data_IF_587742786988
#
_entry.id   IF_587742786988
#
_cell.length_a   1.000
_cell.length_b   1.000
_cell.length_c   1.000
_cell.angle_alpha   90.00
_cell.angle_beta   90.00
_cell.angle_gamma   90.00
#
_symmetry.space_group_name_H-M   'P 1'
#
loop_
_entity.id
_entity.type
_entity.pdbx_description
1 polymer ?
#
# COMPACT_ATOMS: atom_id res chain seq x y z
N UNK A 1 -40.86 -31.60 -58.99
CA UNK A 1 -41.01 -31.21 -57.81
C UNK A 1 -40.67 -32.14 -56.41
N UNK A 2 -39.44 -32.20 -55.69
CA UNK A 2 -39.53 -32.45 -54.72
C UNK A 2 -38.49 -33.96 -54.24
N UNK A 3 -37.53 -34.05 -53.51
CA UNK A 3 -36.53 -34.79 -52.95
C UNK A 3 -36.43 -36.51 -52.86
N UNK A 4 -35.43 -36.94 -53.22
CA UNK A 4 -34.93 -38.37 -52.35
C UNK A 4 -33.76 -37.70 -51.53
N UNK A 5 -34.38 -37.86 -50.02
CA UNK A 5 -32.75 -38.10 -49.27
C UNK A 5 -32.03 -38.91 -49.57
N UNK A 6 -30.46 -39.13 -49.50
CA UNK A 6 -30.07 -39.84 -49.25
C UNK A 6 -29.17 -39.99 -47.63
N UNK A 7 -29.24 -41.07 -47.15
CA UNK A 7 -29.20 -41.16 -45.71
C UNK A 7 -27.55 -41.66 -45.92
N UNK A 8 -26.44 -40.90 -45.34
CA UNK A 8 -25.34 -41.59 -45.56
C UNK A 8 -24.86 -42.75 -44.24
N UNK A 9 -24.53 -43.36 -44.34
CA UNK A 9 -24.13 -44.68 -43.52
C UNK A 9 -22.51 -43.67 -43.15
N UNK A 10 -22.72 -43.82 -41.71
CA UNK A 10 -21.45 -43.26 -40.84
C UNK A 10 -20.94 -44.89 -40.46
N UNK A 11 -19.32 -44.98 -40.65
CA UNK A 11 -18.45 -45.77 -40.59
C UNK A 11 -18.14 -45.25 -39.12
N UNK A 12 -18.45 -45.71 -38.04
CA UNK A 12 -17.90 -45.44 -36.72
C UNK A 12 -16.67 -46.40 -36.42
N UNK A 13 -15.28 -45.29 -36.44
CA UNK A 13 -14.19 -45.88 -36.13
C UNK A 13 -14.06 -46.01 -34.73
N UNK A 14 -13.75 -46.76 -34.13
CA UNK A 14 -13.88 -46.97 -32.55
C UNK A 14 -11.91 -46.61 -32.63
N UNK A 15 -11.93 -45.50 -31.17
CA UNK A 15 -10.60 -44.90 -31.11
C UNK A 15 -10.24 -46.53 -30.85
N UNK A 16 -8.59 -46.30 -30.73
CA UNK A 16 -8.10 -47.40 -30.58
C UNK A 16 -7.09 -47.22 -28.80
N UNK A 17 -7.63 -48.41 -28.02
CA UNK A 17 -7.47 -48.36 -26.75
C UNK A 17 -6.07 -47.85 -26.55
N UNK A 18 -5.19 -47.20 -25.78
CA UNK A 18 -4.16 -46.37 -25.48
C UNK A 18 -4.17 -46.68 -23.98
N UNK A 19 -3.49 -47.50 -23.83
CA UNK A 19 -2.73 -47.33 -22.14
C UNK A 19 -1.67 -46.21 -21.66
N UNK A 20 -1.83 -46.03 -20.75
CA UNK A 20 -0.87 -44.81 -20.28
C UNK A 20 0.29 -45.27 -18.97
N UNK A 21 1.50 -45.06 -19.66
CA UNK A 21 2.18 -45.40 -19.00
C UNK A 21 3.05 -44.39 -17.99
N UNK A 22 3.30 -44.47 -17.27
CA UNK A 22 3.70 -43.42 -15.80
C UNK A 22 4.74 -43.30 -15.78
N UNK A 23 5.63 -42.55 -15.50
CA UNK A 23 7.48 -42.90 -15.46
C UNK A 23 7.72 -42.57 -13.55
N UNK A 24 8.77 -43.27 -13.51
CA UNK A 24 9.02 -42.93 -11.97
C UNK A 24 9.37 -41.25 -11.75
N UNK A 25 9.93 -40.48 -12.61
CA UNK A 25 9.86 -39.09 -12.52
C UNK A 25 9.04 -38.24 -13.05
N UNK A 26 7.29 -39.05 -13.49
CA UNK A 26 6.02 -37.87 -13.16
C UNK A 26 5.92 -38.35 -14.49
N UNK A 27 6.77 -38.48 -15.50
CA UNK A 27 6.53 -38.24 -17.21
C UNK A 27 5.39 -39.42 -17.38
N UNK A 28 4.35 -38.81 -18.64
CA UNK A 28 3.33 -39.79 -18.83
C UNK A 28 3.62 -40.15 -20.48
N UNK A 29 3.47 -41.39 -20.58
CA UNK A 29 3.65 -41.73 -21.96
C UNK A 29 1.96 -42.60 -22.55
N UNK A 30 1.74 -42.03 -23.44
CA UNK A 30 0.61 -42.66 -24.10
C UNK A 30 0.54 -43.24 -25.26
N UNK A 31 1.00 -44.31 -25.68
CA UNK A 31 0.51 -45.98 -26.21
C UNK A 31 -0.12 -47.03 -26.04
N UNK A 32 -0.30 -47.70 -27.23
CA UNK A 32 -0.37 -49.34 -26.83
C UNK A 32 0.94 -49.89 -26.39
N UNK A 33 0.40 -51.45 -25.36
CA UNK A 33 1.29 -51.62 -24.70
C UNK A 33 1.46 -52.81 -25.98
N UNK A 34 2.88 -53.04 -26.93
CA UNK A 34 3.01 -54.02 -27.50
C UNK A 34 3.90 -55.01 -27.39
N UNK A 35 4.35 -54.95 -26.36
CA UNK A 35 5.11 -56.33 -25.77
C UNK A 35 6.08 -56.10 -24.35
N UNK A 36 5.92 -56.51 -23.24
CA UNK A 36 6.52 -56.87 -21.98
C UNK A 36 7.94 -57.95 -21.60
N UNK A 37 9.12 -57.24 -21.67
CA UNK A 37 9.76 -58.09 -21.04
C UNK A 37 10.14 -58.42 -19.75
N UNK A 38 11.39 -59.20 -19.12
CA UNK A 38 11.24 -58.99 -17.65
C UNK A 38 11.96 -57.60 -17.35
N UNK A 39 13.09 -57.17 -18.16
CA UNK A 39 13.61 -55.58 -17.40
C UNK A 39 12.53 -54.57 -18.84
N UNK A 40 12.29 -54.67 -19.66
CA UNK A 40 12.03 -53.75 -20.72
C UNK A 40 10.35 -53.77 -21.28
N UNK A 41 9.50 -52.52 -21.41
CA UNK A 41 8.44 -52.40 -22.03
C UNK A 41 8.54 -51.80 -23.07
N UNK A 42 7.96 -52.15 -24.36
CA UNK A 42 7.54 -51.67 -26.01
C UNK A 42 6.63 -50.87 -25.93
N UNK A 43 6.48 -49.73 -26.32
CA UNK A 43 5.01 -49.20 -26.65
C UNK A 43 5.10 -48.81 -27.99
N UNK A 44 3.76 -49.34 -28.36
CA UNK A 44 3.37 -48.11 -29.83
C UNK A 44 3.06 -46.95 -29.44
N UNK A 45 3.59 -45.63 -29.75
CA UNK A 45 3.41 -44.22 -29.57
C UNK A 45 2.69 -43.98 -31.23
N UNK A 46 2.15 -42.83 -31.11
CA UNK A 46 1.78 -42.19 -32.73
C UNK A 46 3.31 -41.94 -33.51
N UNK A 47 4.38 -41.44 -32.48
CA UNK A 47 5.46 -41.57 -33.29
C UNK A 47 6.20 -41.95 -33.26
N UNK A 48 5.87 -43.76 -33.11
CA UNK A 48 6.70 -44.36 -33.43
C UNK A 48 6.89 -45.41 -32.50
N UNK A 49 7.61 -46.55 -32.26
CA UNK A 49 7.94 -47.78 -31.01
C UNK A 49 9.25 -47.22 -30.14
N UNK A 50 8.38 -47.10 -28.70
CA UNK A 50 9.48 -46.60 -27.49
C UNK A 50 9.56 -48.02 -26.60
N UNK A 51 10.89 -47.85 -26.45
CA UNK A 51 11.33 -48.99 -25.44
C UNK A 51 11.69 -48.02 -23.97
N UNK A 52 11.15 -48.66 -23.20
CA UNK A 52 10.84 -47.81 -21.30
C UNK A 52 11.75 -49.41 -20.68
N UNK A 53 12.73 -49.23 -19.97
CA UNK A 53 13.68 -49.94 -18.56
C UNK A 53 12.06 -50.24 -17.74
N UNK A 54 12.05 -51.21 -17.48
CA UNK A 54 10.55 -51.51 -16.68
C UNK A 54 11.14 -50.53 -14.85
N UNK A 55 12.12 -50.24 -14.60
CA UNK A 55 12.44 -49.98 -13.05
C UNK A 55 12.67 -48.26 -13.36
N UNK A 56 12.12 -47.80 -14.63
CA UNK A 56 12.02 -46.28 -15.20
C UNK A 56 10.18 -46.36 -14.44
N UNK A 57 9.34 -47.08 -14.60
CA UNK A 57 8.18 -47.10 -14.84
C UNK A 57 7.56 -47.38 -13.45
N UNK A 58 6.57 -46.12 -12.99
CA UNK A 58 6.48 -45.88 -11.86
C UNK A 58 4.77 -46.97 -11.79
N UNK A 59 3.74 -46.82 -12.63
CA UNK A 59 2.30 -47.22 -12.83
C UNK A 59 2.09 -47.27 -14.25
N UNK A 60 1.67 -48.59 -15.43
CA UNK A 60 0.61 -48.79 -16.30
C UNK A 60 -0.64 -48.89 -16.05
N UNK A 61 -1.56 -47.96 -16.86
CA UNK A 61 -2.77 -47.83 -16.40
C UNK A 61 -3.45 -48.15 -18.09
N UNK A 62 -4.30 -49.23 -17.81
CA UNK A 62 -4.65 -49.53 -19.09
C UNK A 62 -5.97 -49.21 -19.46
N UNK A 63 -6.69 -49.16 -20.95
CA UNK A 63 -7.95 -48.44 -21.12
C UNK A 63 -9.20 -49.21 -20.31
N UNK A 64 -8.93 -50.62 -20.11
CA UNK A 64 -10.00 -51.13 -19.32
C UNK A 64 -10.10 -50.60 -17.64
N UNK A 65 -9.30 -49.51 -17.65
CA UNK A 65 -9.40 -48.81 -15.86
C UNK A 65 -8.32 -49.62 -14.87
N UNK A 66 -8.11 -50.93 -15.07
CA UNK A 66 -6.77 -51.57 -14.56
C UNK A 66 -4.73 -50.48 -14.55
N UNK A 67 -5.10 -50.66 -13.25
CA UNK A 67 -3.71 -50.23 -12.90
C UNK A 67 -3.04 -50.90 -12.34
N UNK A 68 -1.48 -51.24 -12.77
CA UNK A 68 -0.44 -52.04 -12.40
C UNK A 68 0.61 -50.93 -11.93
N UNK A 69 0.81 -50.91 -10.86
CA UNK A 69 1.88 -50.48 -10.15
C UNK A 69 3.26 -51.30 -10.02
N UNK A 70 4.32 -50.23 -10.78
CA UNK A 70 5.51 -51.38 -10.65
C UNK A 70 6.17 -50.54 -9.86
N UNK A 71 6.20 -49.83 -9.36
CA UNK A 71 7.41 -49.09 -8.87
C UNK A 71 6.66 -47.48 -7.69
N UNK A 72 6.16 -48.15 -6.39
CA UNK A 72 5.58 -46.39 -5.74
C UNK A 72 6.24 -46.01 -5.81
N UNK A 73 6.48 -44.47 -5.86
CA UNK A 73 7.30 -43.63 -5.63
C UNK A 73 7.45 -43.14 -4.54
N UNK A 74 8.66 -43.11 -3.87
CA UNK A 74 8.86 -42.90 -2.30
C UNK A 74 8.47 -41.18 -2.20
N UNK A 75 7.04 -41.26 -0.96
CA UNK A 75 6.28 -39.75 -1.03
C UNK A 75 7.87 -39.14 -0.50
N UNK A 76 8.20 -38.11 -1.32
CA UNK A 76 9.34 -37.04 -0.52
C UNK A 76 8.52 -36.42 0.32
N UNK A 77 8.86 -35.78 1.10
CA UNK A 77 8.47 -35.34 2.22
C UNK A 77 7.85 -33.76 1.76
N UNK A 78 6.74 -33.47 0.98
CA UNK A 78 6.67 -31.71 0.90
C UNK A 78 7.06 -31.23 2.12
N UNK A 79 8.01 -29.80 1.98
CA UNK A 79 8.49 -29.28 2.96
C UNK A 79 7.38 -27.97 2.95
N UNK A 80 6.63 -27.96 4.76
CA UNK A 80 5.82 -27.01 5.18
C UNK A 80 5.84 -25.76 4.56
N UNK A 81 4.23 -25.49 4.03
CA UNK A 81 4.16 -23.68 3.83
C UNK A 81 4.87 -22.82 5.05
N UNK A 82 6.00 -22.41 4.04
CA UNK A 82 6.84 -21.28 5.18
C UNK A 82 5.60 -20.34 5.79
N UNK A 83 5.41 -19.99 6.82
CA UNK A 83 4.34 -19.08 6.98
C UNK A 83 4.53 -17.54 6.36
N UNK A 84 3.35 -17.15 5.92
CA UNK A 84 3.65 -15.44 5.68
C UNK A 84 3.43 -14.69 6.49
N UNK A 85 4.15 -14.07 6.58
CA UNK A 85 4.43 -12.94 7.60
C UNK A 85 3.09 -12.14 7.89
N UNK A 86 2.54 -12.64 9.11
CA UNK A 86 1.55 -11.46 9.83
C UNK A 86 1.58 -10.03 9.09
N UNK A 87 1.39 -9.14 8.27
CA UNK A 87 1.31 -7.54 7.94
C UNK A 87 1.31 -6.95 9.14
N UNK A 88 1.91 -6.20 9.92
CA UNK A 88 1.86 -5.78 11.28
C UNK A 88 1.03 -4.53 10.69
N UNK A 89 0.28 -4.10 12.27
CA UNK A 89 -0.86 -2.96 11.56
C UNK A 89 -0.01 -1.81 11.82
N UNK A 90 -0.30 -0.89 10.79
CA UNK A 90 0.25 0.47 10.47
C UNK A 90 0.46 1.29 12.26
N UNK A 91 0.97 2.33 12.18
CA UNK A 91 1.27 3.03 13.48
C UNK A 91 0.49 4.29 13.37
N UNK A 92 0.12 4.72 14.03
CA UNK A 92 -0.96 6.06 14.21
C UNK A 92 -0.29 6.99 15.00
N UNK A 93 0.04 8.39 14.20
CA UNK A 93 0.28 9.24 15.32
C UNK A 93 -0.67 10.44 14.78
N UNK A 94 -0.96 10.99 15.92
CA UNK A 94 -1.78 12.20 15.98
C UNK A 94 -1.54 13.60 16.95
N UNK A 95 -1.66 14.97 15.89
CA UNK A 95 -1.50 16.06 16.41
C UNK A 95 -2.44 16.88 16.48
N UNK A 96 -2.45 16.98 18.22
CA UNK A 96 -3.59 17.90 18.39
C UNK A 96 -3.30 19.10 18.94
N UNK A 97 -3.61 20.00 17.83
CA UNK A 97 -3.54 21.34 17.71
C UNK A 97 -4.52 22.35 18.59
N UNK A 98 -4.21 23.33 19.23
CA UNK A 98 -4.46 24.31 20.31
C UNK A 98 -4.65 25.22 19.72
N UNK A 99 -4.83 26.41 20.82
CA UNK A 99 -4.30 27.98 21.12
C UNK A 99 -4.95 28.16 19.54
N UNK A 100 -4.19 29.63 19.25
CA UNK A 100 -4.18 30.58 18.30
C UNK A 100 -3.76 30.10 16.62
N UNK A 101 -5.19 29.98 15.89
CA UNK A 101 -4.69 29.88 14.68
C UNK A 101 -3.85 30.81 14.23
N UNK A 102 -2.62 30.09 13.30
CA UNK A 102 -1.79 31.01 12.15
C UNK A 102 -2.48 31.62 11.43
N UNK A 103 -2.06 32.80 10.94
CA UNK A 103 -3.33 34.00 10.37
C UNK A 103 -2.01 34.50 9.51
N UNK A 104 -1.79 35.37 8.34
CA UNK A 104 -1.07 36.26 8.23
C UNK A 104 -1.99 36.89 6.09
N UNK A 105 -1.46 37.95 6.43
CA UNK A 105 -2.54 38.99 5.35
C UNK A 105 -1.19 39.41 4.05
N UNK A 106 -1.57 39.41 2.95
CA UNK A 106 -0.68 40.30 1.86
C UNK A 106 -1.33 39.92 0.49
N UNK A 107 -0.89 40.63 -0.33
CA UNK A 107 -1.30 40.97 -1.71
C UNK A 107 -0.76 39.63 -2.48
N UNK A 108 -1.36 38.56 -3.54
CA UNK A 108 -1.97 37.36 -3.06
C UNK A 108 -0.84 36.37 -2.65
N UNK A 109 -1.00 35.62 -1.65
CA UNK A 109 0.31 34.49 -1.49
C UNK A 109 -0.73 33.29 -1.27
N UNK A 110 0.06 32.13 -0.46
CA UNK A 110 -0.75 31.10 -0.15
C UNK A 110 0.15 30.68 1.15
N UNK A 111 -0.34 29.41 2.15
CA UNK A 111 -0.18 29.07 2.88
C UNK A 111 0.13 27.74 2.81
N UNK A 112 0.97 27.18 3.41
CA UNK A 112 1.26 25.82 3.94
C UNK A 112 1.99 25.67 5.19
N UNK A 113 0.85 23.87 5.67
CA UNK A 113 1.34 23.96 6.93
C UNK A 113 2.29 22.24 6.92
N UNK A 114 3.07 22.10 7.50
CA UNK A 114 3.99 20.35 7.11
C UNK A 114 4.50 19.72 8.18
N UNK A 115 4.13 19.21 8.27
CA UNK A 115 4.27 17.79 9.35
C UNK A 115 5.77 16.97 8.81
N UNK A 116 6.94 17.09 9.26
CA UNK A 116 8.16 16.06 9.03
C UNK A 116 8.60 14.92 9.97
N UNK A 117 8.94 13.97 9.73
CA UNK A 117 9.45 12.75 10.42
C UNK A 117 11.28 12.88 9.76
N UNK A 118 12.13 13.11 10.49
CA UNK A 118 13.52 12.76 10.10
C UNK A 118 13.65 13.82 8.65
N UNK A 119 13.22 15.02 8.58
CA UNK A 119 13.09 15.76 7.43
C UNK A 119 12.09 15.08 6.14
N UNK A 120 11.81 13.86 6.80
CA UNK A 120 10.33 13.55 5.17
C UNK A 120 8.89 14.04 5.60
N UNK A 121 8.05 14.38 4.51
CA UNK A 121 7.45 15.17 4.89
C UNK A 121 6.30 14.19 5.09
N UNK A 122 5.87 14.28 6.00
CA UNK A 122 4.64 13.20 6.80
C UNK A 122 3.46 13.65 5.97
N UNK A 123 2.88 15.03 6.12
CA UNK A 123 2.07 15.77 5.94
C UNK A 123 1.82 17.08 5.73
N UNK A 124 1.27 16.75 4.32
CA UNK A 124 1.63 18.79 4.01
C UNK A 124 0.15 19.04 3.45
N UNK A 125 -0.27 20.27 4.61
CA UNK A 125 -1.31 20.87 4.58
C UNK A 125 -1.72 22.16 3.89
N UNK A 126 -2.58 22.35 2.56
CA UNK A 126 -2.67 23.79 2.07
C UNK A 126 -4.12 24.24 1.97
N UNK A 127 -4.42 25.33 2.74
CA UNK A 127 -5.55 26.00 2.54
C UNK A 127 -5.44 27.19 1.82
N UNK A 128 -6.27 26.88 0.89
CA UNK A 128 -6.64 27.51 -0.19
C UNK A 128 -8.08 28.59 -0.38
N UNK A 129 -8.38 28.49 0.71
CA UNK A 129 -9.28 29.67 1.56
C UNK A 129 -8.59 31.02 1.73
N UNK A 130 -9.35 31.59 0.88
CA UNK A 130 -8.67 33.44 1.42
C UNK A 130 -9.79 33.84 1.88
N UNK A 131 -9.49 34.96 3.45
CA UNK A 131 -10.29 35.24 4.20
C UNK A 131 -10.42 36.65 4.10
N UNK A 132 -10.96 37.21 2.70
CA UNK A 132 -10.93 38.75 2.35
C UNK A 132 -12.05 39.54 3.38
N UNK A 133 -13.01 38.60 4.38
CA UNK A 133 -13.93 39.63 5.18
C UNK A 133 -13.25 39.61 6.24
N UNK A 134 -12.08 38.92 7.00
CA UNK A 134 -11.70 39.00 8.46
C UNK A 134 -10.61 40.72 8.26
N UNK A 135 -9.76 40.91 7.70
CA UNK A 135 -9.26 42.08 7.61
C UNK A 135 -9.81 42.87 6.52
N UNK A 136 -10.63 44.48 6.73
CA UNK A 136 -11.05 45.27 5.67
C UNK A 136 -9.70 45.15 4.93
N UNK A 137 -9.88 45.92 3.55
CA UNK A 137 -8.53 45.59 2.16
C UNK A 137 -7.57 44.97 2.38
N UNK A 138 -7.34 43.97 3.27
CA UNK A 138 -6.46 42.85 3.31
C UNK A 138 -6.62 41.50 2.57
N UNK A 139 -6.22 40.63 1.96
CA UNK A 139 -6.14 39.59 2.00
C UNK A 139 -5.49 38.77 3.15
N UNK A 140 -6.12 37.70 3.63
CA UNK A 140 -6.28 37.21 4.72
C UNK A 140 -6.23 35.59 4.30
N UNK A 141 -5.12 34.86 4.88
CA UNK A 141 -5.30 33.17 5.21
C UNK A 141 -5.59 32.91 6.30
N UNK A 142 -6.39 32.64 6.86
CA UNK A 142 -6.19 32.20 8.61
C UNK A 142 -6.45 30.50 8.47
N UNK A 143 -5.26 29.39 8.65
CA UNK A 143 -5.22 28.18 8.60
C UNK A 143 -6.01 27.91 9.46
N UNK A 144 -7.35 27.11 9.14
CA UNK A 144 -8.59 26.62 9.89
C UNK A 144 -8.69 25.39 9.63
N UNK A 145 -7.45 24.52 9.05
CA UNK A 145 -7.50 23.56 8.86
C UNK A 145 -8.54 22.59 8.34
N UNK A 146 -9.41 23.20 7.67
CA UNK A 146 -10.95 22.40 7.22
C UNK A 146 -10.86 21.34 6.28
N UNK A 147 -11.62 20.39 7.16
CA UNK A 147 -11.27 19.25 5.76
C UNK A 147 -11.55 18.57 4.57
N UNK A 148 -12.12 19.97 3.81
CA UNK A 148 -12.57 20.52 2.48
C UNK A 148 -11.45 21.17 1.43
N UNK A 149 -11.11 22.26 2.99
CA UNK A 149 -10.23 23.32 2.11
C UNK A 149 -9.25 23.29 2.38
N UNK A 150 -8.33 22.08 3.21
CA UNK A 150 -6.71 21.86 3.15
C UNK A 150 -6.30 20.46 2.10
N UNK A 151 -5.15 21.21 0.95
CA UNK A 151 -5.05 20.17 0.02
C UNK A 151 -3.57 18.91 0.92
N UNK A 152 -3.60 17.91 0.99
CA UNK A 152 -2.89 17.06 1.29
C UNK A 152 -1.91 16.14 0.85
N UNK A 153 -0.77 16.31 1.21
CA UNK A 153 -0.16 15.19 0.76
C UNK A 153 0.66 14.24 2.06
N UNK A 154 1.15 13.48 1.51
CA UNK A 154 1.86 12.46 2.59
C UNK A 154 2.98 11.80 1.64
N UNK A 155 4.57 11.14 2.00
CA UNK A 155 5.21 10.48 1.74
C UNK A 155 4.81 9.18 1.36
N UNK A 156 5.29 8.59 -0.25
CA UNK A 156 4.60 7.23 -0.28
C UNK A 156 4.79 6.09 1.24
N UNK A 157 3.61 5.50 1.15
CA UNK A 157 3.29 4.21 1.84
C UNK A 157 3.02 5.23 3.62
N UNK A 158 2.50 6.52 3.54
CA UNK A 158 2.17 7.28 4.25
C UNK A 158 0.63 8.00 4.46
N UNK A 159 -0.11 7.99 5.00
CA UNK A 159 -1.93 8.81 5.00
C UNK A 159 -2.23 9.64 6.05
N UNK A 160 -2.32 10.72 5.04
CA UNK A 160 -2.90 11.71 5.74
C UNK A 160 -4.48 11.60 6.44
N UNK A 161 -5.07 11.33 7.16
CA UNK A 161 -6.50 11.59 7.33
C UNK A 161 -6.76 12.61 7.61
N UNK A 162 -8.13 13.07 6.68
CA UNK A 162 -8.70 14.40 7.49
C UNK A 162 -8.85 14.88 8.40
N UNK A 163 -8.48 16.18 8.95
CA UNK A 163 -8.53 16.73 9.93
C UNK A 163 -9.92 16.76 10.56
N UNK A 164 -10.04 16.93 11.59
CA UNK A 164 -11.02 16.66 12.28
C UNK A 164 -11.13 17.59 13.20
N UNK A 165 -12.27 18.43 13.88
CA UNK A 165 -12.68 19.14 15.13
C UNK A 165 -13.28 18.48 16.03
N UNK A 166 -12.53 18.20 17.27
CA UNK A 166 -13.46 17.20 18.48
C UNK A 166 -12.65 18.37 19.71
N UNK A 167 -14.05 18.69 20.54
CA UNK A 167 -13.48 19.72 21.56
C UNK A 167 -12.90 20.62 21.47
N UNK A 168 -13.33 21.43 20.55
CA UNK A 168 -12.78 22.79 20.13
C UNK A 168 -10.97 22.69 19.80
N UNK A 169 -10.70 21.38 19.45
CA UNK A 169 -9.23 21.23 19.13
C UNK A 169 -9.30 20.93 17.87
N UNK A 170 -8.30 21.22 16.98
CA UNK A 170 -8.04 20.46 15.31
C UNK A 170 -7.12 19.18 15.88
N UNK A 171 -7.28 18.07 14.95
CA UNK A 171 -6.65 16.66 15.21
C UNK A 171 -6.22 16.25 13.93
N UNK A 172 -4.90 15.96 13.78
CA UNK A 172 -4.15 15.71 12.54
C UNK A 172 -3.52 14.66 12.49
N UNK A 173 -4.07 13.51 12.26
CA UNK A 173 -3.60 11.90 11.98
C UNK A 173 -2.80 11.76 11.11
N UNK A 174 -1.97 11.07 11.25
CA UNK A 174 -1.34 10.21 10.15
C UNK A 174 -1.22 8.53 10.51
N UNK A 175 -0.86 7.76 9.43
CA UNK A 175 -0.73 6.70 9.47
C UNK A 175 0.41 6.42 8.63
N UNK A 176 1.13 5.70 9.47
CA UNK A 176 2.46 5.67 9.32
C UNK A 176 3.29 3.95 8.74
N UNK A 177 4.16 3.49 8.69
CA UNK A 177 4.27 2.22 7.97
C UNK A 177 4.90 1.85 9.47
N UNK A 178 4.49 0.53 9.97
CA UNK A 178 5.07 -0.37 11.13
C UNK A 178 6.71 0.08 11.65
N UNK A 179 7.17 0.44 10.67
CA UNK A 179 9.20 0.49 10.03
C UNK A 179 9.06 1.73 11.05
N UNK A 180 8.54 2.69 11.02
CA UNK A 180 8.95 3.87 12.04
C UNK A 180 8.32 3.99 12.92
N UNK A 181 8.88 2.69 13.66
CA UNK A 181 8.91 2.43 15.13
C UNK A 181 9.79 2.94 15.87
N UNK A 182 10.27 3.72 16.88
CA UNK A 182 11.53 4.53 17.42
C UNK A 182 11.85 5.79 17.87
N UNK A 183 12.42 5.88 17.89
CA UNK A 183 12.43 7.44 18.37
C UNK A 183 13.07 8.62 16.81
N UNK A 184 12.27 9.52 16.69
CA UNK A 184 12.38 10.00 15.48
C UNK A 184 12.59 12.23 15.63
N UNK A 185 12.96 12.86 14.87
CA UNK A 185 12.57 13.91 14.82
C UNK A 185 11.51 14.25 14.56
N UNK A 186 10.57 14.89 15.01
CA UNK A 186 9.31 15.47 14.58
C UNK A 186 9.47 17.12 14.65
N UNK A 187 9.05 17.71 13.28
CA UNK A 187 9.39 19.32 12.77
C UNK A 187 8.02 18.80 12.38
N UNK A 188 7.08 20.60 13.11
CA UNK A 188 6.31 21.24 12.33
C UNK A 188 6.97 22.53 11.53
N UNK A 189 5.95 22.83 10.56
CA UNK A 189 6.72 24.41 9.65
C UNK A 189 5.01 24.82 9.47
N UNK A 190 5.49 26.03 9.23
CA UNK A 190 4.34 27.29 8.65
C UNK A 190 5.22 27.80 7.27
N UNK A 191 4.34 27.78 6.31
CA UNK A 191 5.30 28.28 5.45
C UNK A 191 4.69 28.57 4.55
N UNK A 192 5.04 30.03 4.03
CA UNK A 192 4.63 31.22 2.95
C UNK A 192 5.05 31.28 1.42
N UNK A 193 4.32 30.75 0.48
CA UNK A 193 4.47 30.74 -1.19
C UNK A 193 4.95 31.94 -1.53
N UNK A 194 6.22 31.99 -1.84
CA UNK A 194 7.20 33.54 -2.72
C UNK A 194 7.23 33.28 -4.01
N UNK A 195 6.64 32.33 -4.85
CA UNK A 195 6.18 32.44 -6.74
C UNK A 195 5.15 32.12 -6.63
N UNK A 196 4.82 31.78 -8.05
CA UNK A 196 3.36 31.48 -8.97
C UNK A 196 3.06 29.96 -7.85
N UNK A 197 1.59 30.20 -8.51
CA UNK A 197 0.74 29.33 -7.93
C UNK A 197 1.04 28.01 -8.50
N UNK A 198 1.29 27.84 -10.02
CA UNK A 198 1.94 26.62 -10.77
C UNK A 198 3.42 25.85 -10.16
N UNK A 199 4.40 27.27 -9.97
CA UNK A 199 5.29 26.96 -9.65
C UNK A 199 5.88 27.43 -8.46
N UNK A 200 5.22 27.02 -6.84
CA UNK A 200 5.32 27.35 -5.88
C UNK A 200 6.96 27.36 -5.28
N UNK A 201 7.45 28.57 -4.62
CA UNK A 201 8.63 28.42 -3.71
C UNK A 201 8.37 28.87 -2.20
N UNK A 202 8.20 27.42 -1.16
CA UNK A 202 8.20 27.88 -0.01
C UNK A 202 8.70 28.28 0.92
N UNK A 203 8.54 29.60 1.43
CA UNK A 203 9.70 29.75 2.53
C UNK A 203 9.22 29.28 3.90
N UNK A 204 9.88 29.16 4.86
CA UNK A 204 9.81 28.78 6.21
C UNK A 204 9.79 30.30 7.08
N UNK A 205 8.30 30.05 7.67
CA UNK A 205 8.25 31.61 8.31
C UNK A 205 8.21 30.79 9.79
N UNK A 206 7.75 29.84 10.51
CA UNK A 206 7.67 29.42 12.01
C UNK A 206 7.97 28.48 12.00
N UNK A 207 8.65 26.99 12.74
CA UNK A 207 8.74 25.66 13.06
C UNK A 207 8.47 25.49 14.50
N UNK A 208 8.67 24.20 14.79
CA UNK A 208 9.01 23.78 16.18
C UNK A 208 9.47 22.51 15.75
N UNK A 209 10.34 21.46 16.29
CA UNK A 209 10.87 20.78 16.41
C UNK A 209 11.25 19.84 17.88
N UNK A 210 11.21 18.72 18.07
CA UNK A 210 11.06 18.07 19.16
C UNK A 210 11.82 16.39 18.93
N UNK A 211 12.33 15.93 19.74
CA UNK A 211 12.37 14.23 19.81
C UNK A 211 11.01 13.71 20.10
N UNK A 212 10.20 13.15 19.09
CA UNK A 212 10.10 12.10 19.68
C UNK A 212 9.65 10.72 19.61
N UNK A 213 9.48 9.55 20.19
CA UNK A 213 9.20 8.43 20.81
C UNK A 213 7.68 7.67 19.97
N UNK A 214 7.92 6.85 18.80
CA UNK A 214 6.74 6.61 18.39
C UNK A 214 6.95 4.93 18.97
N UNK A 215 5.53 4.31 19.45
CA UNK A 215 5.68 3.17 20.36
C UNK A 215 4.71 2.53 19.06
N UNK A 216 5.00 1.38 18.79
CA UNK A 216 4.19 0.05 18.22
C UNK A 216 3.02 -0.47 18.98
N UNK A 217 2.09 0.50 18.22
CA UNK A 217 0.41 0.62 19.21
C UNK A 217 -0.46 1.41 18.43
N UNK A 218 -1.74 1.41 19.28
CA UNK A 218 -3.07 2.12 18.78
C UNK A 218 -3.05 3.62 18.35
N UNK A 219 -2.07 4.54 19.06
CA UNK A 219 -2.14 5.90 18.84
C UNK A 219 -0.58 6.85 19.49
N UNK A 220 0.25 7.33 18.97
CA UNK A 220 1.15 8.10 19.26
C UNK A 220 0.32 9.53 19.11
N UNK A 221 0.48 10.07 20.59
CA UNK A 221 -0.30 11.64 20.78
C UNK A 221 0.99 12.34 20.64
N UNK A 222 0.34 13.49 20.03
CA UNK A 222 1.38 14.90 20.02
C UNK A 222 0.91 16.25 20.49
N UNK A 223 0.79 17.08 21.09
CA UNK A 223 0.09 18.25 21.56
C UNK A 223 0.99 19.37 20.58
N UNK A 224 0.22 20.01 20.08
CA UNK A 224 0.78 21.28 19.36
C UNK A 224 0.39 22.57 19.97
N UNK A 225 0.86 23.19 20.49
CA UNK A 225 0.28 24.41 21.47
C UNK A 225 0.61 25.95 20.44
N UNK A 226 -0.20 26.47 20.06
CA UNK A 226 0.13 27.84 19.19
C UNK A 226 0.02 29.08 20.07
N UNK A 227 0.84 30.41 19.79
CA UNK A 227 0.05 31.41 20.29
C UNK A 227 0.49 32.38 19.38
N UNK A 228 -0.18 33.40 19.56
CA UNK A 228 0.06 34.32 18.55
C UNK A 228 0.79 35.19 18.63
N UNK A 229 1.60 35.46 19.86
CA UNK A 229 2.35 36.46 20.30
C UNK A 229 1.98 37.83 19.85
N UNK A 230 2.61 38.65 19.50
CA UNK A 230 2.27 40.38 19.04
C UNK A 230 2.06 40.05 17.63
N UNK A 231 1.32 38.96 16.82
CA UNK A 231 0.91 39.86 15.60
C UNK A 231 0.13 40.17 15.19
N UNK A 232 0.08 41.16 14.28
CA UNK A 232 -1.24 42.25 14.09
C UNK A 232 -0.97 43.09 12.77
N UNK A 233 -2.22 43.02 12.14
CA UNK A 233 -1.74 43.61 10.42
C UNK A 233 -1.75 45.47 10.77
N UNK A 234 -0.80 45.79 10.20
CA UNK A 234 -1.06 47.67 10.47
C UNK A 234 -0.51 48.02 9.25
N UNK A 235 -1.21 49.29 8.89
CA UNK A 235 -0.17 49.90 8.12
C UNK A 235 -0.49 49.22 6.84
N UNK A 236 -1.15 48.07 6.06
CA UNK A 236 -1.12 46.98 5.29
C UNK A 236 -0.06 46.40 5.10
N UNK A 237 0.33 46.14 6.53
CA UNK A 237 1.27 44.77 6.42
C UNK A 237 1.77 44.00 7.92
N UNK A 238 1.29 42.74 7.58
CA UNK A 238 1.98 41.66 9.13
C UNK A 238 2.91 42.25 9.42
N UNK A 239 2.80 42.42 10.82
CA UNK A 239 3.79 42.70 12.60
C UNK A 239 4.05 41.37 12.68
N UNK A 240 5.43 41.62 13.56
CA UNK A 240 5.52 40.37 14.77
C UNK A 240 5.14 38.83 14.22
N UNK A 241 5.41 38.45 12.82
CA UNK A 241 4.81 37.51 12.61
C UNK A 241 6.22 36.50 13.27
N UNK A 242 7.46 36.88 13.66
CA UNK A 242 8.09 35.92 14.21
C UNK A 242 7.83 35.79 15.58
N UNK A 243 7.06 36.37 16.42
CA UNK A 243 6.51 36.44 17.31
C UNK A 243 5.59 35.12 17.89
N UNK A 244 5.01 34.96 16.75
CA UNK A 244 4.28 33.67 16.54
C UNK A 244 5.11 32.43 17.21
N UNK A 245 4.67 31.57 18.55
CA UNK A 245 4.76 30.32 19.20
C UNK A 245 4.24 29.08 18.50
N UNK A 246 5.35 28.08 18.38
CA UNK A 246 4.99 26.68 18.28
C UNK A 246 5.10 26.18 19.63
N UNK A 247 4.86 24.78 20.15
CA UNK A 247 5.11 24.51 20.88
C UNK A 247 4.52 22.72 20.69
N UNK A 248 5.93 21.65 20.23
CA UNK A 248 5.34 20.44 20.55
C UNK A 248 5.78 20.09 21.80
N UNK A 249 4.75 18.93 22.42
CA UNK A 249 5.40 17.93 23.46
C UNK A 249 3.96 16.65 23.36
N UNK A 250 5.12 15.79 23.97
CA UNK A 250 3.75 14.57 24.50
C UNK A 250 3.23 15.17 25.70
N UNK A 251 1.66 14.63 25.56
CA UNK A 251 1.24 14.55 26.72
C UNK A 251 1.69 13.73 28.00
N UNK A 252 2.23 14.07 29.17
CA UNK A 252 2.08 12.67 30.11
C UNK A 252 1.27 11.50 30.34
N UNK A 253 1.96 10.37 30.42
CA UNK A 253 1.25 9.20 30.50
C UNK A 253 -0.25 9.50 31.69
N UNK A 254 -1.24 8.51 31.28
CA UNK A 254 -2.02 8.51 31.88
C UNK A 254 -1.88 7.99 33.35
N UNK A 255 -2.42 8.28 35.11
CA UNK A 255 -2.04 7.78 35.76
C UNK A 255 -2.97 5.99 35.91
#
# INVERSE_FOLDING_TARGET
>A
MTRRLAFGLLAFALPAAADQVVLTNGDRVTGQVVARGTQRVRIQTPHGLLVIPLDKISRIRKDDGSEEVLNAPTAVPTPAPTPVPTPKPPLRLELVVSGHSFWQAWDPKSLRFEVQLDGIIIGAYRDRLLDPLDLPKATVNTFAFLPDGAARQGAPGMTVLPPETKEGRTHLAFELPPEEAGKHKLRVVYQSNEGPVDTPRWTDLIEAAFDLEILPGPLTLVRLEQSRGTMLFMKKHMQGVETFLLRLDTPPPEP
#
